data_IF_573164228240
#
_entry.id   IF_573164228240
#
_cell.length_a   1.000
_cell.length_b   1.000
_cell.length_c   1.000
_cell.angle_alpha   90.00
_cell.angle_beta   90.00
_cell.angle_gamma   90.00
#
_symmetry.space_group_name_H-M   'P 1'
#
loop_
_entity.id
_entity.type
_entity.pdbx_description
1 polymer ?
#
# COMPACT_ATOMS: atom_id res chain seq x y z
N UNK A 1 10.39 31.27 -22.63
CA UNK A 1 10.93 33.24 -21.48
C UNK A 1 10.60 32.03 -20.17
N UNK A 2 11.19 32.26 -19.28
CA UNK A 2 11.51 31.82 -17.92
C UNK A 2 10.96 32.76 -16.60
N UNK A 3 9.89 32.69 -15.65
CA UNK A 3 9.52 33.64 -14.63
C UNK A 3 10.11 32.90 -13.60
N UNK A 4 10.03 33.73 -12.76
CA UNK A 4 10.76 33.62 -11.54
C UNK A 4 8.73 33.48 -10.55
N UNK A 5 8.94 32.48 -10.06
CA UNK A 5 7.53 32.02 -8.83
C UNK A 5 7.59 33.19 -7.50
N UNK A 6 6.98 33.53 -7.09
CA UNK A 6 7.11 34.62 -6.12
C UNK A 6 6.42 34.20 -4.93
N UNK A 7 6.35 33.10 -4.61
CA UNK A 7 5.20 32.54 -4.02
C UNK A 7 5.92 31.49 -3.04
N UNK A 8 4.92 30.64 -2.16
CA UNK A 8 5.58 29.44 -1.26
C UNK A 8 5.44 28.27 -2.66
N UNK A 9 6.53 27.83 -2.74
CA UNK A 9 7.49 27.09 -3.60
C UNK A 9 7.30 25.76 -3.24
N UNK A 10 7.63 24.59 -4.22
CA UNK A 10 7.84 23.35 -3.63
C UNK A 10 8.19 22.68 -5.26
N UNK A 11 9.57 22.56 -3.93
CA UNK A 11 10.30 21.36 -4.97
C UNK A 11 10.11 20.51 -5.91
N UNK A 12 10.27 20.50 -7.33
CA UNK A 12 10.73 18.62 -8.41
C UNK A 12 11.74 17.98 -7.39
N UNK A 13 12.88 18.40 -7.40
CA UNK A 13 13.61 18.12 -6.76
C UNK A 13 14.94 18.99 -5.97
N UNK A 14 16.21 18.52 -5.32
CA UNK A 14 16.73 19.23 -4.46
C UNK A 14 17.64 20.60 -5.18
N UNK A 15 17.88 20.40 -6.69
CA UNK A 15 18.47 21.20 -7.41
C UNK A 15 17.90 22.25 -8.35
N UNK A 16 16.36 22.50 -7.55
CA UNK A 16 15.37 23.07 -8.37
C UNK A 16 15.59 24.47 -7.75
N UNK A 17 15.85 25.80 -8.86
CA UNK A 17 15.45 26.87 -8.60
C UNK A 17 13.75 27.12 -8.75
N UNK A 18 13.43 28.62 -8.29
CA UNK A 18 12.27 28.70 -8.49
C UNK A 18 11.58 29.32 -9.82
N UNK A 19 12.70 29.30 -10.73
CA UNK A 19 12.05 29.29 -12.19
C UNK A 19 11.17 28.00 -13.09
N UNK A 20 9.64 29.21 -13.47
CA UNK A 20 8.93 28.23 -14.51
C UNK A 20 8.70 28.81 -16.00
N UNK A 21 8.93 27.90 -16.69
CA UNK A 21 8.06 26.49 -16.61
C UNK A 21 9.74 25.45 -16.19
N UNK A 22 9.67 24.83 -15.19
CA UNK A 22 10.53 24.38 -14.43
C UNK A 22 11.44 23.46 -15.49
N UNK A 23 12.68 23.47 -15.58
CA UNK A 23 13.70 22.90 -16.53
C UNK A 23 14.07 21.37 -16.13
N UNK A 24 13.85 21.38 -14.85
CA UNK A 24 13.78 19.77 -14.59
C UNK A 24 13.64 18.57 -15.51
N UNK A 25 14.42 17.41 -15.51
CA UNK A 25 14.10 16.38 -15.76
C UNK A 25 12.69 15.23 -15.33
N UNK A 26 12.75 15.38 -13.68
CA UNK A 26 12.80 14.65 -12.80
C UNK A 26 11.86 15.51 -12.07
N UNK A 27 10.92 15.06 -12.34
CA UNK A 27 9.37 15.74 -11.59
C UNK A 27 8.31 14.94 -10.60
N UNK A 28 8.60 13.68 -10.32
CA UNK A 28 8.38 13.05 -9.40
C UNK A 28 9.33 12.89 -8.35
N UNK A 29 10.35 13.67 -7.89
CA UNK A 29 11.06 13.05 -6.77
C UNK A 29 11.11 14.30 -5.90
N UNK A 30 9.90 14.95 -5.75
CA UNK A 30 10.18 15.84 -4.77
C UNK A 30 10.86 16.06 -3.27
N UNK A 31 11.34 16.45 -3.02
CA UNK A 31 12.23 16.16 -1.62
C UNK A 31 10.97 17.15 -0.78
N UNK A 32 10.14 17.64 -0.94
CA UNK A 32 9.06 18.56 0.23
C UNK A 32 8.14 17.85 0.15
N UNK A 33 7.72 16.89 -0.33
CA UNK A 33 6.76 15.64 0.01
C UNK A 33 8.04 14.72 0.94
N UNK A 34 7.59 14.93 2.65
CA UNK A 34 8.76 14.23 3.40
C UNK A 34 7.87 12.82 4.31
N UNK A 35 7.84 11.47 4.06
CA UNK A 35 7.52 10.45 4.24
C UNK A 35 8.29 10.53 5.77
N UNK A 36 7.81 10.31 6.48
CA UNK A 36 8.45 10.28 8.09
C UNK A 36 8.36 8.78 8.86
N UNK A 37 8.06 8.16 8.27
CA UNK A 37 7.65 6.84 8.67
C UNK A 37 6.16 6.47 9.58
N UNK A 38 6.35 5.71 10.45
CA UNK A 38 5.01 5.59 11.71
C UNK A 38 5.02 6.01 12.36
N UNK A 39 5.40 7.24 12.78
CA UNK A 39 5.42 8.16 14.01
C UNK A 39 5.30 9.83 13.50
N UNK A 40 4.63 10.16 14.29
CA UNK A 40 4.92 11.84 14.17
C UNK A 40 6.19 12.76 14.58
N UNK A 41 7.20 13.43 13.54
CA UNK A 41 7.84 14.36 14.22
C UNK A 41 7.49 15.15 15.69
N UNK A 42 8.32 15.57 16.18
CA UNK A 42 8.24 15.86 17.62
C UNK A 42 8.30 17.17 17.53
N UNK A 43 8.76 17.90 16.26
CA UNK A 43 9.45 19.69 15.95
C UNK A 43 9.40 19.60 14.65
N UNK A 44 8.04 19.90 13.69
CA UNK A 44 8.06 19.28 12.39
C UNK A 44 8.74 19.94 11.64
N UNK A 45 8.41 21.43 11.91
CA UNK A 45 8.75 23.20 11.50
C UNK A 45 10.07 23.40 11.30
N UNK A 46 11.02 23.12 13.01
CA UNK A 46 12.18 23.45 13.02
C UNK A 46 13.05 21.80 12.43
N UNK A 47 13.14 21.25 12.41
CA UNK A 47 13.28 19.89 11.64
C UNK A 47 13.53 19.91 10.51
N UNK A 48 12.10 20.03 9.66
CA UNK A 48 12.35 20.05 8.21
C UNK A 48 12.83 21.34 7.56
N UNK A 49 12.43 22.63 7.62
CA UNK A 49 13.38 23.84 7.60
C UNK A 49 14.75 24.06 7.87
N UNK A 50 15.38 23.35 9.10
CA UNK A 50 16.50 23.04 9.11
C UNK A 50 17.66 22.35 8.32
N UNK A 51 17.13 21.13 7.53
CA UNK A 51 17.48 20.57 6.39
C UNK A 51 16.74 20.50 5.24
N UNK A 52 16.26 21.90 5.01
CA UNK A 52 15.94 22.52 3.16
C UNK A 52 16.80 21.70 2.16
N UNK A 53 17.89 21.34 2.16
CA UNK A 53 19.05 20.98 1.30
C UNK A 53 19.27 19.47 1.43
N UNK A 54 18.55 18.91 2.00
CA UNK A 54 18.26 17.42 2.44
C UNK A 54 17.15 16.95 1.98
N UNK A 55 17.33 15.47 0.87
CA UNK A 55 15.83 14.47 1.09
C UNK A 55 16.07 13.65 2.58
N UNK A 56 15.09 14.25 3.46
CA UNK A 56 14.96 13.57 4.63
C UNK A 56 13.66 12.42 5.07
N UNK A 57 13.45 11.85 3.42
CA UNK A 57 12.02 11.25 3.67
C UNK A 57 12.69 9.62 3.93
N UNK A 58 11.66 8.88 5.02
CA UNK A 58 12.06 7.86 5.61
C UNK A 58 11.53 6.75 4.42
N UNK A 59 11.58 5.34 4.74
CA UNK A 59 10.67 4.78 4.30
C UNK A 59 9.42 4.61 4.39
N UNK A 60 8.50 4.01 3.69
CA UNK A 60 7.29 3.81 3.94
C UNK A 60 7.06 2.28 4.32
N UNK A 61 5.70 2.34 5.28
CA UNK A 61 5.41 0.73 5.71
C UNK A 61 4.11 0.26 4.92
N UNK A 62 3.90 -0.52 4.87
CA UNK A 62 2.95 -1.28 4.05
C UNK A 62 1.73 -1.70 5.12
N UNK A 63 0.46 -0.93 4.62
CA UNK A 63 -0.44 -1.11 5.53
C UNK A 63 -0.16 -0.76 6.80
N UNK A 64 0.42 0.07 7.10
CA UNK A 64 0.70 0.92 8.39
C UNK A 64 0.16 2.52 7.89
N UNK A 65 0.07 2.93 8.88
CA UNK A 65 -0.04 4.60 8.87
C UNK A 65 0.94 5.23 9.15
N UNK A 66 1.56 6.37 7.76
CA UNK A 66 3.09 6.98 7.16
C UNK A 66 2.51 8.61 7.26
N UNK A 67 3.01 8.77 8.31
CA UNK A 67 2.98 10.16 8.42
C UNK A 67 3.95 11.40 7.62
N UNK A 68 3.19 11.95 6.92
CA UNK A 68 3.39 12.81 5.83
C UNK A 68 3.79 14.36 5.99
N UNK A 69 5.01 14.99 5.71
CA UNK A 69 4.85 16.83 5.76
C UNK A 69 4.94 16.97 4.91
N UNK A 70 4.63 18.07 4.33
CA UNK A 70 4.87 19.29 3.21
C UNK A 70 5.76 20.56 3.79
N UNK A 71 6.84 21.05 3.06
CA UNK A 71 7.24 22.01 3.27
C UNK A 71 7.40 22.85 1.85
N UNK A 72 7.74 24.15 1.73
CA UNK A 72 7.78 25.17 0.67
C UNK A 72 8.25 26.06 1.16
N UNK A 73 9.32 26.86 -0.37
CA UNK A 73 10.22 27.71 0.45
C UNK A 73 9.59 29.08 0.01
N UNK A 74 9.61 30.20 0.56
CA UNK A 74 8.69 31.74 0.15
C UNK A 74 10.08 32.27 -0.81
N UNK A 75 9.28 32.42 -1.53
CA UNK A 75 10.28 33.41 -2.45
C UNK A 75 9.39 35.27 -3.07
N UNK A 76 8.32 35.35 -2.07
CA UNK A 76 7.73 36.42 -2.11
C UNK A 76 8.61 37.40 -0.79
N UNK A 77 8.52 38.50 -1.16
CA UNK A 77 9.54 39.65 -0.68
C UNK A 77 8.53 40.08 0.76
N UNK A 78 8.28 39.23 1.76
CA UNK A 78 7.57 39.43 3.37
C UNK A 78 7.28 38.02 3.55
N UNK A 79 6.44 38.31 4.50
CA UNK A 79 5.37 37.28 5.22
C UNK A 79 4.58 36.76 3.78
N UNK A 80 4.32 35.73 3.91
CA UNK A 80 3.35 34.52 3.03
C UNK A 80 2.68 33.51 4.25
N UNK A 81 1.68 33.32 3.90
CA UNK A 81 0.63 32.07 4.31
C UNK A 81 -0.13 31.57 3.22
N UNK A 82 -0.32 29.92 3.23
CA UNK A 82 -0.69 29.27 2.33
C UNK A 82 -1.61 28.12 2.97
N UNK A 83 -2.27 27.60 2.43
CA UNK A 83 -2.75 26.05 2.58
C UNK A 83 -2.02 24.94 1.66
N UNK A 84 -1.83 23.86 2.18
CA UNK A 84 -1.54 22.26 1.89
C UNK A 84 -2.47 21.68 1.98
N UNK A 85 -2.78 21.43 0.27
CA UNK A 85 -3.54 19.96 0.49
C UNK A 85 -2.68 18.96 0.37
N UNK A 86 -3.07 17.53 0.12
CA UNK A 86 -2.36 16.48 0.21
C UNK A 86 -3.01 15.12 -0.89
N UNK A 87 -2.53 14.59 -1.70
CA UNK A 87 -3.11 13.76 -2.58
C UNK A 87 -2.74 12.45 -2.83
N UNK A 88 -3.04 11.76 -3.12
CA UNK A 88 -2.59 10.06 -3.56
C UNK A 88 -3.38 10.11 -4.81
N UNK A 89 -2.67 8.81 -5.93
CA UNK A 89 -2.86 8.81 -6.98
C UNK A 89 -2.53 7.10 -7.41
N UNK A 90 -2.61 6.10 -8.18
CA UNK A 90 -2.03 5.42 -8.71
C UNK A 90 -1.43 5.89 -9.78
N UNK A 91 -0.56 5.60 -10.39
CA UNK A 91 0.27 5.70 -11.41
C UNK A 91 -0.42 5.84 -12.99
N UNK A 92 -1.27 4.93 -12.76
CA UNK A 92 -2.08 4.65 -13.95
C UNK A 92 -3.16 5.89 -14.13
N UNK A 93 -3.24 6.21 -13.17
CA UNK A 93 -4.89 7.30 -12.91
C UNK A 93 -4.04 8.89 -12.48
N UNK A 94 -2.60 8.94 -12.75
CA UNK A 94 -2.09 10.38 -12.34
C UNK A 94 -2.68 11.40 -13.30
N UNK A 95 -2.96 11.06 -14.54
CA UNK A 95 -3.78 12.41 -15.32
C UNK A 95 -4.75 12.24 -15.15
N UNK A 96 -5.87 11.64 -14.30
CA UNK A 96 -7.36 12.51 -14.15
C UNK A 96 -7.42 12.54 -12.32
N UNK A 97 -7.16 14.17 -12.38
CA UNK A 97 -7.12 14.57 -10.76
C UNK A 97 -8.64 14.34 -10.14
N UNK A 98 -9.74 13.56 -11.29
CA UNK A 98 -11.28 13.26 -10.22
C UNK A 98 -11.06 12.13 -9.64
N UNK A 99 -9.67 10.95 -9.65
CA UNK A 99 -9.18 9.88 -9.29
C UNK A 99 -8.73 9.93 -8.49
N UNK A 100 -8.14 11.30 -7.80
CA UNK A 100 -6.97 11.77 -6.65
C UNK A 100 -8.02 11.67 -5.61
N UNK A 101 -7.18 11.25 -4.57
CA UNK A 101 -7.49 10.87 -3.11
C UNK A 101 -6.97 11.99 -2.17
N UNK A 102 -8.00 12.41 -1.57
CA UNK A 102 -7.29 13.48 -0.69
C UNK A 102 -6.94 12.39 0.64
N UNK A 103 -5.39 13.27 1.21
CA UNK A 103 -5.24 12.26 2.37
C UNK A 103 -5.28 13.78 3.44
N UNK A 104 -5.88 13.03 4.31
CA UNK A 104 -6.30 13.84 5.55
C UNK A 104 -5.28 13.69 7.09
N UNK A 105 -5.18 14.31 7.69
CA UNK A 105 -4.20 14.64 9.03
C UNK A 105 -5.55 12.88 9.71
N UNK A 106 -4.53 12.74 10.93
CA UNK A 106 -4.77 12.20 12.04
C UNK A 106 -6.30 12.46 12.41
N UNK A 107 -6.26 14.05 12.47
CA UNK A 107 -7.50 14.88 13.03
C UNK A 107 -8.43 14.89 12.19
N UNK A 108 -8.37 13.79 11.12
CA UNK A 108 -9.61 14.44 10.03
C UNK A 108 -9.66 15.61 9.01
N UNK A 109 -8.51 16.53 9.35
CA UNK A 109 -8.47 17.80 8.31
C UNK A 109 -7.80 17.12 7.28
N UNK A 110 -8.44 17.54 5.81
CA UNK A 110 -8.37 17.29 4.57
C UNK A 110 -7.50 18.48 4.17
N UNK A 111 -6.73 19.23 5.25
CA UNK A 111 -5.58 20.41 4.63
C UNK A 111 -4.74 20.77 6.22
N UNK A 112 -3.91 21.39 5.97
CA UNK A 112 -3.02 22.30 6.72
C UNK A 112 -2.50 23.40 6.41
N UNK A 113 -2.85 24.64 7.33
CA UNK A 113 -2.28 25.93 7.17
C UNK A 113 -0.83 25.94 7.44
N UNK A 114 0.00 26.63 6.40
CA UNK A 114 1.58 26.81 6.79
C UNK A 114 1.62 28.49 6.32
N UNK A 115 2.76 28.82 7.58
CA UNK A 115 3.28 30.34 7.27
C UNK A 115 4.70 30.81 7.53
N UNK A 116 5.12 31.63 7.11
CA UNK A 116 6.28 32.20 7.26
C UNK A 116 6.66 33.87 6.96
N UNK A 117 7.76 34.08 7.68
CA UNK A 117 7.44 36.04 8.01
C UNK A 117 8.61 36.65 7.09
N UNK A 118 9.41 35.96 5.97
CA UNK A 118 10.50 36.84 5.20
C UNK A 118 10.48 35.62 4.22
N UNK A 119 10.91 36.24 2.83
CA UNK A 119 11.72 35.83 2.50
C UNK A 119 12.56 34.95 2.53
N UNK A 120 12.59 33.81 1.74
CA UNK A 120 13.43 33.05 1.81
C UNK A 120 13.21 31.70 3.02
N UNK A 121 12.61 31.66 3.55
CA UNK A 121 12.04 30.98 5.14
C UNK A 121 11.17 30.00 4.24
N UNK A 122 11.34 28.68 5.65
CA UNK A 122 10.89 27.62 5.01
C UNK A 122 9.08 27.07 5.44
N UNK A 123 8.37 27.32 5.13
CA UNK A 123 7.09 26.81 5.75
C UNK A 123 6.81 25.34 5.52
N UNK A 124 6.58 24.79 7.10
CA UNK A 124 6.39 23.41 6.68
C UNK A 124 4.79 23.22 7.81
N UNK A 125 4.36 21.79 7.09
CA UNK A 125 3.10 21.77 7.75
C UNK A 125 3.21 21.24 9.30
N UNK A 126 2.75 21.16 10.17
CA UNK A 126 2.81 21.11 11.80
C UNK A 126 2.10 19.92 12.05
N UNK A 127 0.99 19.47 11.26
CA UNK A 127 0.19 18.60 11.15
C UNK A 127 0.74 17.63 10.03
N UNK A 128 0.89 16.20 10.54
CA UNK A 128 1.30 15.41 9.80
C UNK A 128 -0.08 14.89 8.61
N UNK A 129 -0.34 14.66 7.23
CA UNK A 129 -1.23 13.87 6.87
C UNK A 129 -0.49 12.00 6.79
N UNK A 130 -1.79 11.47 7.01
CA UNK A 130 -1.72 10.40 7.70
C UNK A 130 -1.77 9.03 6.24
N UNK A 131 -1.06 8.83 6.44
CA UNK A 131 -1.28 7.85 4.64
C UNK A 131 -0.72 6.01 4.42
N UNK A 132 -2.00 5.26 4.39
CA UNK A 132 -1.75 3.92 4.69
C UNK A 132 -1.69 3.36 3.28
N UNK A 133 -1.26 2.59 3.02
CA UNK A 133 -0.75 2.70 1.06
C UNK A 133 -1.15 0.91 1.74
N UNK A 134 -2.15 0.34 1.26
CA UNK A 134 -2.40 -0.86 1.17
C UNK A 134 -2.39 -1.67 -0.04
N UNK A 135 -1.27 -1.67 -1.14
CA UNK A 135 -1.34 -2.18 -2.50
C UNK A 135 0.25 -2.07 -2.80
N UNK A 136 0.95 -3.32 -2.79
CA UNK A 136 2.28 -3.74 -2.64
C UNK A 136 2.73 -2.92 -4.27
N UNK A 137 3.64 -2.46 -4.94
CA UNK A 137 3.80 -2.74 -6.01
C UNK A 137 4.90 -1.82 -6.31
N UNK A 138 5.90 -1.98 -6.85
CA UNK A 138 7.09 -1.49 -7.75
C UNK A 138 6.78 -1.29 -8.96
N UNK A 139 6.04 -1.87 -9.85
CA UNK A 139 5.45 -1.51 -10.90
C UNK A 139 4.45 -0.66 -11.37
N UNK A 140 3.66 -0.07 -10.47
CA UNK A 140 2.56 0.80 -10.22
C UNK A 140 2.94 1.28 -8.62
N UNK A 141 3.91 2.18 -8.53
CA UNK A 141 4.16 2.88 -7.29
C UNK A 141 2.71 4.05 -7.17
N UNK A 142 2.63 4.05 -5.64
CA UNK A 142 1.67 5.47 -5.42
C UNK A 142 1.97 6.93 -5.43
N UNK A 143 1.44 7.79 -6.32
CA UNK A 143 1.97 9.09 -6.41
C UNK A 143 1.17 10.06 -5.23
N UNK A 144 2.00 10.52 -4.80
CA UNK A 144 1.75 12.04 -3.63
C UNK A 144 1.78 13.35 -4.35
N UNK A 145 0.77 13.97 -4.61
CA UNK A 145 0.44 15.06 -4.81
C UNK A 145 0.48 16.14 -3.76
N UNK A 146 1.45 17.25 -3.28
CA UNK A 146 1.25 18.00 -2.56
C UNK A 146 0.76 19.45 -3.76
N UNK A 147 -0.43 20.19 -2.79
CA UNK A 147 -0.19 21.54 -3.57
C UNK A 147 -0.69 22.36 -2.46
N UNK A 148 0.13 23.49 -2.54
CA UNK A 148 -0.11 24.63 -1.33
C UNK A 148 -0.27 26.29 -2.68
N UNK A 149 -1.26 26.77 -2.17
CA UNK A 149 -1.84 27.47 -2.24
C UNK A 149 -2.04 28.43 -1.39
N UNK A 150 -1.94 29.62 -1.74
CA UNK A 150 -2.44 30.98 -1.32
C UNK A 150 -2.98 31.84 -1.85
N UNK A 151 -3.68 33.01 -1.17
CA UNK A 151 -4.83 33.99 -2.12
C UNK A 151 -4.01 34.51 -3.58
N UNK A 152 -2.90 34.60 -3.49
CA UNK A 152 -2.10 35.04 -4.79
C UNK A 152 -1.91 34.06 -5.66
N UNK A 153 -1.52 32.65 -5.32
CA UNK A 153 -1.84 31.85 -6.19
C UNK A 153 -2.81 31.00 -5.95
N UNK A 154 -4.06 30.43 -6.17
CA UNK A 154 -5.27 29.90 -5.95
C UNK A 154 -4.70 28.26 -5.84
N UNK A 155 -5.63 27.58 -5.30
CA UNK A 155 -5.47 25.70 -6.03
C UNK A 155 -5.41 25.77 -7.75
N UNK A 156 -4.57 25.33 -7.70
CA UNK A 156 -5.09 25.22 -9.06
C UNK A 156 -5.55 23.25 -9.68
N UNK A 157 -5.41 23.41 -8.22
CA UNK A 157 -6.59 21.40 -8.36
C UNK A 157 -7.69 21.60 -8.09
N UNK A 158 -8.33 22.02 -9.15
CA UNK A 158 -10.04 21.47 -8.74
C UNK A 158 -10.77 19.65 -9.58
N UNK A 159 -10.69 19.27 -8.38
CA UNK A 159 -10.96 17.90 -8.55
C UNK A 159 -12.42 17.23 -9.30
N UNK A 160 -13.13 18.45 -9.22
CA UNK A 160 -14.21 18.68 -9.16
C UNK A 160 -14.62 19.15 -11.00
N UNK A 161 -13.82 19.78 -11.21
CA UNK A 161 -13.90 20.89 -12.31
C UNK A 161 -12.46 20.56 -13.22
N UNK A 162 -11.51 19.45 -12.91
CA UNK A 162 -10.36 19.49 -14.29
C UNK A 162 -10.33 18.69 -15.32
N UNK A 163 -10.40 18.96 -16.67
CA UNK A 163 -10.17 18.24 -17.50
C UNK A 163 -8.62 17.06 -17.49
N UNK A 164 -9.25 16.05 -17.82
CA UNK A 164 -7.69 15.13 -18.06
C UNK A 164 -6.65 16.10 -18.45
N UNK A 165 -5.57 15.96 -17.04
CA UNK A 165 -4.54 17.16 -17.17
C UNK A 165 -3.14 16.01 -17.21
N UNK A 166 -1.84 16.23 -17.53
CA UNK A 166 -0.78 15.83 -17.72
C UNK A 166 -0.22 16.62 -16.84
N UNK A 167 -0.09 15.37 -15.45
CA UNK A 167 0.88 16.11 -14.42
C UNK A 167 1.94 16.54 -14.45
N UNK A 168 2.25 16.64 -15.88
CA UNK A 168 3.70 16.86 -15.58
C UNK A 168 3.83 18.26 -16.52
N UNK A 169 3.08 18.86 -16.80
CA UNK A 169 2.30 19.83 -17.48
C UNK A 169 1.61 20.98 -16.10
N UNK A 170 1.33 20.38 -15.49
CA UNK A 170 0.73 21.12 -14.12
C UNK A 170 2.30 21.44 -12.98
N UNK A 171 3.06 20.28 -12.57
CA UNK A 171 4.16 20.68 -12.02
C UNK A 171 5.01 21.69 -13.10
N UNK A 172 4.87 21.22 -13.68
CA UNK A 172 6.00 22.24 -14.76
C UNK A 172 5.84 23.41 -14.35
N UNK A 173 4.15 23.88 -14.72
CA UNK A 173 4.01 25.52 -14.64
C UNK A 173 3.37 25.74 -13.34
N UNK A 174 3.13 25.17 -11.96
CA UNK A 174 3.02 25.72 -11.08
C UNK A 174 4.04 25.29 -10.09
N UNK A 175 4.36 26.81 -9.31
CA UNK A 175 5.58 26.69 -8.42
C UNK A 175 4.94 25.76 -6.54
N UNK A 176 3.73 26.15 -6.70
CA UNK A 176 3.06 25.51 -5.59
C UNK A 176 2.62 24.19 -5.68
N UNK A 177 3.25 23.46 -6.62
CA UNK A 177 2.50 22.07 -6.62
C UNK A 177 3.84 21.07 -6.67
N UNK A 178 3.83 19.80 -6.06
CA UNK A 178 4.90 18.45 -5.92
C UNK A 178 4.58 17.45 -6.18
N UNK A 179 5.15 16.35 -6.62
CA UNK A 179 5.03 15.29 -7.05
C UNK A 179 6.16 14.64 -6.45
N UNK A 180 5.76 13.46 -5.56
CA UNK A 180 6.93 12.35 -5.21
C UNK A 180 5.61 10.95 -5.57
N UNK A 181 7.24 10.16 -6.38
CA UNK A 181 6.84 8.69 -6.45
C UNK A 181 7.53 7.81 -5.13
N UNK A 182 6.50 6.67 -4.72
CA UNK A 182 6.77 5.92 -3.92
C UNK A 182 5.56 4.46 -4.40
N UNK A 183 7.16 3.73 -3.78
CA UNK A 183 7.08 1.99 -4.34
C UNK A 183 6.83 1.74 -2.69
N UNK A 184 5.37 0.97 -2.70
CA UNK A 184 5.18 0.44 -1.75
C UNK A 184 5.93 -1.42 -1.17
N UNK A 185 6.43 -1.05 0.19
CA UNK A 185 7.05 -2.32 0.27
C UNK A 185 6.13 -3.82 0.28
N UNK A 186 6.68 -4.65 -0.23
CA UNK A 186 5.76 -5.65 -0.05
C UNK A 186 5.38 -5.82 1.48
N UNK A 187 4.31 -6.52 2.19
CA UNK A 187 3.87 -6.98 3.50
C UNK A 187 4.68 -7.48 4.05
N UNK A 188 5.33 -7.19 5.72
CA UNK A 188 6.00 -7.64 6.53
C UNK A 188 5.58 -9.14 6.33
N UNK A 189 7.01 -10.21 6.45
CA UNK A 189 6.33 -12.11 5.78
C UNK A 189 6.33 -12.27 7.43
N UNK A 190 4.90 -12.57 8.01
CA UNK A 190 4.76 -12.99 9.16
C UNK A 190 5.44 -14.38 9.53
N UNK A 191 5.84 -14.74 10.63
CA UNK A 191 6.85 -15.91 10.98
C UNK A 191 5.90 -16.91 11.00
N UNK A 192 6.71 -18.42 10.77
CA UNK A 192 5.71 -19.85 11.29
C UNK A 192 5.25 -19.87 11.84
N UNK A 193 4.48 -19.76 12.67
CA UNK A 193 3.56 -20.20 13.69
C UNK A 193 3.31 -22.04 14.20
N UNK A 194 2.57 -22.61 12.65
CA UNK A 194 2.18 -23.73 12.25
C UNK A 194 2.03 -24.42 11.88
N UNK A 195 3.06 -26.03 11.52
CA UNK A 195 3.01 -26.67 10.44
C UNK A 195 1.92 -28.00 10.27
N UNK A 196 1.30 -28.36 8.90
CA UNK A 196 0.65 -29.70 9.35
C UNK A 196 1.15 -30.38 8.10
N UNK A 197 1.17 -31.84 8.33
CA UNK A 197 1.53 -32.61 6.70
C UNK A 197 0.57 -33.48 7.35
N UNK A 198 -0.36 -33.85 5.58
CA UNK A 198 -1.04 -35.06 5.58
C UNK A 198 -1.31 -35.47 4.47
N UNK A 199 -1.40 -36.58 4.30
CA UNK A 199 -0.94 -38.00 2.94
C UNK A 199 -2.49 -37.61 2.53
N UNK A 200 -2.76 -37.30 1.32
CA UNK A 200 -3.47 -37.17 0.72
C UNK A 200 -3.34 -39.00 -0.63
N UNK A 201 -4.61 -38.84 -1.03
CA UNK A 201 -4.78 -40.59 -2.05
C UNK A 201 -6.45 -40.02 -2.87
N UNK A 202 -6.19 -39.81 -4.13
CA UNK A 202 -6.95 -39.13 -4.53
C UNK A 202 -7.49 -40.56 -5.58
N UNK A 203 -8.54 -40.85 -5.98
CA UNK A 203 -9.19 -41.55 -6.62
C UNK A 203 -9.87 -40.82 -8.10
N UNK A 204 -9.28 -39.96 -8.59
CA UNK A 204 -9.49 -39.02 -9.68
C UNK A 204 -8.95 -39.77 -10.87
N UNK A 205 -9.72 -39.24 -11.98
CA UNK A 205 -8.93 -39.32 -13.53
C UNK A 205 -8.40 -38.49 -14.08
N UNK A 206 -7.55 -39.03 -14.83
CA UNK A 206 -6.67 -37.87 -15.70
C UNK A 206 -7.46 -37.08 -16.23
N UNK A 207 -7.29 -35.64 -16.39
CA UNK A 207 -8.32 -34.73 -16.91
C UNK A 207 -9.51 -33.90 -16.06
N UNK A 208 -9.57 -34.59 -14.39
CA UNK A 208 -10.14 -33.95 -14.29
C UNK A 208 -9.92 -32.91 -13.46
N UNK A 209 -11.41 -31.70 -13.84
CA UNK A 209 -10.82 -30.63 -12.95
C UNK A 209 -11.19 -30.63 -11.31
N UNK A 210 -10.09 -30.05 -10.27
CA UNK A 210 -9.81 -30.41 -9.04
C UNK A 210 -9.27 -29.11 -8.93
N UNK A 211 -9.83 -28.39 -7.76
CA UNK A 211 -10.10 -27.23 -7.05
C UNK A 211 -9.13 -27.87 -5.45
N UNK A 212 -7.72 -27.52 -4.84
CA UNK A 212 -7.53 -27.53 -3.65
C UNK A 212 -7.59 -26.14 -3.06
N UNK A 213 -8.24 -26.30 -1.79
CA UNK A 213 -8.66 -25.04 -0.79
C UNK A 213 -7.95 -25.28 0.58
N UNK A 214 -8.04 -24.05 1.34
CA UNK A 214 -8.18 -24.35 2.90
C UNK A 214 -9.37 -23.33 2.90
N UNK A 215 -9.87 -23.83 3.70
CA UNK A 215 -11.54 -23.58 4.46
C UNK A 215 -10.93 -22.52 5.79
N UNK A 216 -10.71 -21.20 5.73
CA UNK A 216 -10.71 -21.15 7.36
C UNK A 216 -11.89 -20.25 7.43
N UNK A 217 -11.52 -20.53 9.01
CA UNK A 217 -12.82 -20.15 10.59
C UNK A 217 -11.93 -19.28 11.50
N UNK A 218 -12.76 -18.32 11.57
CA UNK A 218 -12.23 -17.06 12.38
C UNK A 218 -10.28 -17.28 12.86
N UNK A 219 -9.53 -17.19 11.47
CA UNK A 219 -8.77 -17.09 11.31
C UNK A 219 -8.09 -15.47 10.92
N UNK A 220 -7.58 -15.37 11.92
CA UNK A 220 -7.13 -13.48 12.39
C UNK A 220 -6.44 -13.03 11.00
N UNK A 221 -7.48 -11.73 10.76
CA UNK A 221 -7.01 -11.20 9.56
C UNK A 221 -5.57 -10.27 9.65
N UNK A 222 -4.70 -10.34 8.45
CA UNK A 222 -3.31 -10.21 8.33
C UNK A 222 -2.49 -11.71 8.58
N UNK A 223 -3.14 -12.55 9.19
CA UNK A 223 -2.37 -14.07 9.19
C UNK A 223 -2.17 -14.19 7.75
N UNK A 224 -1.34 -15.59 7.60
CA UNK A 224 -0.88 -15.37 5.93
C UNK A 224 -0.98 -17.48 5.93
N UNK A 225 -1.04 -17.64 5.17
CA UNK A 225 -1.32 -19.19 4.72
C UNK A 225 -0.47 -19.42 3.94
N UNK A 226 -0.18 -20.97 3.35
CA UNK A 226 0.30 -21.49 2.17
C UNK A 226 0.01 -23.04 2.10
N UNK A 227 0.19 -23.72 1.52
CA UNK A 227 -0.01 -24.84 1.19
C UNK A 227 0.64 -25.62 -0.27
N UNK A 228 1.45 -26.95 -0.02
CA UNK A 228 2.44 -27.36 -1.14
C UNK A 228 2.51 -28.82 -1.04
N UNK A 229 2.40 -29.68 -1.95
CA UNK A 229 2.72 -30.91 -2.18
C UNK A 229 3.89 -31.16 -2.20
N UNK A 230 4.59 -32.57 -1.97
CA UNK A 230 5.68 -33.11 -2.07
C UNK A 230 5.84 -34.04 -3.51
N UNK A 231 4.91 -34.03 -3.83
CA UNK A 231 4.82 -34.61 -5.18
C UNK A 231 4.43 -33.94 -6.56
N UNK A 232 4.92 -33.93 -7.62
CA UNK A 232 4.15 -33.37 -8.61
C UNK A 232 3.51 -33.40 -9.40
N UNK A 233 2.91 -32.96 -10.25
CA UNK A 233 1.67 -33.35 -10.84
C UNK A 233 2.57 -33.65 -12.50
N UNK A 234 2.05 -34.66 -13.50
CA UNK A 234 2.61 -35.00 -14.71
C UNK A 234 3.29 -34.07 -15.87
N UNK A 235 3.16 -33.07 -15.10
CA UNK A 235 3.90 -32.10 -16.27
C UNK A 235 5.36 -31.71 -15.45
N UNK A 236 5.36 -31.99 -14.14
CA UNK A 236 6.07 -32.07 -13.71
C UNK A 236 5.93 -30.24 -12.50
N UNK A 237 4.92 -30.11 -12.19
CA UNK A 237 4.26 -29.04 -11.04
C UNK A 237 3.81 -29.58 -10.09
N UNK A 238 4.18 -28.85 -8.92
CA UNK A 238 3.68 -29.14 -7.49
C UNK A 238 3.11 -27.89 -7.39
N UNK A 239 1.44 -29.11 -6.70
CA UNK A 239 0.50 -28.16 -6.02
C UNK A 239 0.67 -27.16 -4.86
N UNK A 240 0.95 -26.36 -5.11
CA UNK A 240 0.84 -24.98 -4.47
C UNK A 240 0.45 -23.76 -4.66
N UNK A 241 0.29 -23.40 -2.92
CA UNK A 241 -0.52 -21.94 -2.68
C UNK A 241 0.20 -21.28 -2.53
N UNK A 242 0.87 -19.93 -2.76
CA UNK A 242 2.00 -19.48 -1.75
C UNK A 242 1.03 -18.96 -0.79
N UNK A 243 2.39 -17.89 0.02
CA UNK A 243 2.06 -17.26 1.23
C UNK A 243 0.58 -16.12 0.64
N UNK A 244 -0.35 -16.45 1.34
CA UNK A 244 -1.88 -15.76 0.94
C UNK A 244 -2.00 -15.02 2.17
N UNK A 245 -2.32 -13.57 2.24
CA UNK A 245 -3.06 -12.64 3.54
C UNK A 245 -4.15 -13.23 3.74
N UNK A 246 -5.23 -13.31 4.76
CA UNK A 246 -5.83 -13.47 5.01
C UNK A 246 -6.66 -12.09 5.28
N UNK A 247 -7.51 -11.72 4.43
CA UNK A 247 -8.21 -10.46 4.07
C UNK A 247 -9.67 -10.63 4.90
N UNK A 248 -10.28 -11.90 5.33
CA UNK A 248 -11.74 -11.98 6.18
C UNK A 248 -11.36 -13.15 6.14
N UNK A 249 -12.20 -13.46 8.07
CA UNK A 249 -11.70 -14.61 8.62
C UNK A 249 -12.09 -16.23 8.30
N UNK A 250 -12.61 -15.57 7.62
CA UNK A 250 -13.55 -16.93 6.95
C UNK A 250 -13.64 -17.22 5.61
N UNK A 251 -12.39 -16.77 5.00
CA UNK A 251 -11.83 -16.93 3.70
C UNK A 251 -11.37 -18.21 3.31
N UNK A 252 -11.89 -18.53 1.68
CA UNK A 252 -11.83 -19.87 0.75
C UNK A 252 -10.35 -19.74 -0.09
N UNK A 253 -9.50 -19.57 -0.10
CA UNK A 253 -8.27 -19.04 -1.10
C UNK A 253 -8.22 -20.80 -1.76
N UNK A 254 -8.12 -20.81 -3.21
CA UNK A 254 -7.95 -22.24 -3.47
C UNK A 254 -7.06 -21.77 -4.92
N UNK A 255 -6.68 -22.68 -5.40
CA UNK A 255 -5.82 -23.23 -6.50
C UNK A 255 -6.57 -23.80 -7.36
N UNK A 256 -6.87 -24.08 -8.45
CA UNK A 256 -7.30 -25.48 -9.75
C UNK A 256 -6.32 -25.89 -10.67
N UNK A 257 -5.87 -26.97 -10.39
CA UNK A 257 -5.08 -28.28 -10.69
C UNK A 257 -5.83 -29.19 -11.31
N UNK A 258 -4.93 -29.22 -12.60
CA UNK A 258 -4.57 -30.76 -13.23
C UNK A 258 -4.00 -32.06 -12.48
N UNK A 259 -4.72 -33.25 -12.46
CA UNK A 259 -3.56 -33.90 -11.84
C UNK A 259 -3.72 -35.34 -13.00
N UNK A 260 -2.39 -36.03 -12.86
CA UNK A 260 -2.78 -37.81 -13.05
C UNK A 260 -3.80 -38.79 -12.05
N UNK A 261 -4.19 -39.51 -12.72
CA UNK A 261 -4.93 -40.61 -12.44
C UNK A 261 -4.54 -41.16 -11.22
N UNK A 262 -5.57 -40.97 -10.10
CA UNK A 262 -4.97 -41.76 -8.47
C UNK A 262 -3.52 -41.08 -8.23
N UNK A 263 -3.81 -39.90 -8.26
CA UNK A 263 -3.18 -38.90 -7.58
C UNK A 263 -2.54 -39.05 -5.86
N UNK A 264 -1.49 -38.89 -5.99
CA UNK A 264 -1.39 -39.33 -4.05
C UNK A 264 0.07 -38.34 -3.59
N UNK A 265 0.24 -37.33 -2.76
CA UNK A 265 1.17 -37.07 -2.23
C UNK A 265 1.06 -36.10 -0.76
N UNK A 266 1.93 -36.17 -0.20
CA UNK A 266 1.96 -35.26 1.80
C UNK A 266 1.29 -33.58 0.90
N UNK A 267 0.56 -33.37 1.53
CA UNK A 267 0.63 -31.65 1.61
C UNK A 267 0.51 -31.10 2.98
N UNK A 268 1.36 -30.28 2.51
CA UNK A 268 2.61 -29.37 3.88
C UNK A 268 1.16 -28.43 4.13
N UNK A 269 0.15 -27.66 4.97
CA UNK A 269 -0.14 -26.72 5.11
C UNK A 269 0.34 -25.80 6.31
N UNK A 270 0.61 -24.52 5.67
CA UNK A 270 1.39 -23.67 7.05
C UNK A 270 0.70 -22.23 7.57
N UNK A 271 0.79 -22.01 8.80
CA UNK A 271 0.20 -21.01 9.15
C UNK A 271 1.11 -19.97 9.47
N UNK A 272 1.35 -18.88 9.14
CA UNK A 272 1.95 -17.67 9.78
C UNK A 272 1.37 -16.38 10.27
N UNK A 273 1.21 -16.56 11.42
CA UNK A 273 1.20 -15.05 12.16
C UNK A 273 1.66 -14.84 13.06
N UNK A 274 1.82 -13.49 13.86
CA UNK A 274 2.27 -13.06 14.87
C UNK A 274 1.06 -13.17 16.30
N UNK A 275 1.47 -14.02 17.13
CA UNK A 275 1.28 -14.26 18.75
C UNK A 275 -0.20 -14.95 18.53
N UNK A 276 -0.36 -16.22 17.65
CA UNK A 276 -1.24 -17.02 17.47
C UNK A 276 -2.17 -17.68 18.86
N UNK A 277 -1.21 -17.49 19.80
CA UNK A 277 -1.32 -17.74 20.97
C UNK A 277 -1.89 -16.95 22.04
N UNK A 278 -2.46 -15.99 21.31
CA UNK A 278 -4.19 -15.21 22.47
C UNK A 278 -5.47 -15.28 21.23
N UNK A 279 -5.32 -16.26 20.27
CA UNK A 279 -6.98 -16.42 19.93
C UNK A 279 -6.69 -18.08 19.80
N UNK A 280 -7.70 -18.31 20.28
CA UNK A 280 -8.80 -19.23 20.72
C UNK A 280 -9.64 -19.29 19.77
N UNK A 281 -10.07 -20.47 19.10
CA UNK A 281 -11.22 -20.53 18.49
C UNK A 281 -11.10 -20.53 16.61
N UNK A 282 -9.75 -20.53 15.98
CA UNK A 282 -9.64 -20.45 14.31
C UNK A 282 -9.53 -22.37 14.26
N UNK A 283 -9.92 -22.40 12.67
CA UNK A 283 -9.50 -23.59 12.19
C UNK A 283 -8.92 -23.53 10.85
N UNK A 284 -8.29 -24.35 10.10
CA UNK A 284 -7.97 -24.53 8.91
C UNK A 284 -8.37 -25.81 8.21
N UNK A 285 -9.08 -25.80 7.34
CA UNK A 285 -9.32 -27.25 6.85
C UNK A 285 -8.98 -27.49 5.47
N UNK A 286 -7.77 -28.25 4.98
CA UNK A 286 -7.66 -28.63 3.85
C UNK A 286 -8.76 -29.45 2.90
N UNK A 287 -8.90 -28.91 2.03
CA UNK A 287 -10.20 -29.73 1.07
C UNK A 287 -9.98 -29.58 -0.54
N UNK A 288 -9.74 -30.78 -0.77
CA UNK A 288 -10.25 -31.19 -2.56
C UNK A 288 -11.32 -31.21 -2.89
N UNK A 289 -11.35 -30.08 -3.86
CA UNK A 289 -12.99 -30.27 -4.79
C UNK A 289 -13.30 -30.65 -6.00
N UNK A 290 -13.57 -31.65 -6.84
CA UNK A 290 -13.90 -31.57 -8.25
C UNK A 290 -15.43 -30.90 -8.85
N UNK A 291 -14.67 -30.17 -9.77
CA UNK A 291 -15.71 -29.44 -10.34
C UNK A 291 -16.45 -30.27 -11.45
N UNK A 292 -17.50 -30.23 -11.25
CA UNK A 292 -18.40 -31.10 -12.14
C UNK A 292 -18.91 -30.38 -13.37
N UNK A 293 -18.94 -30.82 -14.68
CA UNK A 293 -20.04 -29.48 -15.84
C UNK A 293 -20.82 -28.96 -15.62
N UNK A 294 -21.53 -28.61 -14.51
CA UNK A 294 -22.76 -27.73 -13.74
C UNK A 294 -22.21 -27.11 -13.15
N UNK A 295 -21.02 -26.83 -12.55
CA UNK A 295 -20.24 -25.88 -11.77
C UNK A 295 -20.00 -26.54 -10.11
N UNK A 296 -21.12 -27.46 -10.19
CA UNK A 296 -21.52 -27.95 -8.73
C UNK A 296 -19.94 -28.65 -8.39
N UNK A 297 -19.89 -28.47 -7.15
CA UNK A 297 -18.45 -28.82 -6.35
C UNK A 297 -18.39 -29.92 -5.19
N UNK A 298 -18.04 -31.39 -5.76
CA UNK A 298 -18.28 -32.48 -5.23
C UNK A 298 -16.83 -32.76 -3.76
N UNK A 299 -16.59 -32.90 -2.95
CA UNK A 299 -15.80 -32.99 -2.14
C UNK A 299 -14.88 -33.97 -1.93
N UNK A 300 -14.12 -34.17 -2.55
CA UNK A 300 -13.42 -35.57 -2.85
C UNK A 300 -12.26 -35.81 -1.83
N UNK A 301 -11.68 -34.83 -0.79
CA UNK A 301 -10.98 -34.95 0.47
C UNK A 301 -11.55 -33.83 1.24
N UNK A 302 -11.94 -33.84 2.57
CA UNK A 302 -11.15 -32.58 3.50
C UNK A 302 -10.67 -33.37 4.46
N UNK A 303 -9.40 -32.71 5.18
CA UNK A 303 -8.96 -33.24 5.90
C UNK A 303 -8.15 -31.84 7.12
N UNK A 304 -8.80 -31.91 8.05
CA UNK A 304 -8.42 -31.53 9.29
C UNK A 304 -7.33 -30.93 9.38
N UNK A 305 -6.81 -29.58 9.05
CA UNK A 305 -5.69 -28.58 9.12
C UNK A 305 -4.86 -28.32 10.82
N UNK A 306 -5.48 -27.65 11.34
CA UNK A 306 -5.74 -27.32 12.84
C UNK A 306 -7.10 -26.49 13.32
N UNK A 307 -7.20 -27.03 14.89
CA UNK A 307 -8.25 -26.34 15.40
C UNK A 307 -7.44 -26.13 16.86
N UNK A 308 -7.98 -24.82 17.34
CA UNK A 308 -7.67 -24.71 18.96
C UNK A 308 -9.01 -24.69 19.64
N UNK A 309 -9.64 -25.50 19.56
CA UNK A 309 -10.82 -25.94 20.65
C UNK A 309 -9.88 -26.17 21.22
N UNK A 310 -10.25 -25.20 22.60
CA UNK A 310 -10.05 -25.18 24.15
C UNK A 310 -11.17 -27.01 24.43
N UNK A 311 -10.97 -27.65 24.79
CA UNK A 311 -11.61 -28.22 25.51
C UNK A 311 -11.54 -28.34 26.88
N UNK A 312 -12.38 -27.18 27.48
CA UNK A 312 -13.13 -27.00 28.61
C UNK A 312 -13.44 -28.36 29.21
N UNK A 313 -12.98 -29.16 30.01
CA UNK A 313 -13.27 -30.39 30.64
C UNK A 313 -14.17 -29.49 31.74
N UNK A 314 -15.39 -30.34 31.36
CA UNK A 314 -16.98 -30.07 32.53
C UNK A 314 -15.99 -30.34 33.95
N UNK A 315 -16.07 -29.72 35.11
CA UNK A 315 -16.02 -29.69 36.55
C UNK A 315 -16.81 -30.45 36.98
#
# INVERSE_FOLDING_TARGET
MSIRYLDLFVRSNLKEDNDLPRNGKTLSDSPDIIAWGDGSAEDPASSFSGNYDQYVGKAISYGEDNYIYVRARNFKDGAQSGTVILYQSSKSNLSNPDAWTRISTGTGNNSVPIAVNDEGDIAVTEQAFVWTPDKPSSENPYSLIAVVYTDDNPNPVNPDSMNPMDIKDLVVNNGGVGWMEYAVPKPPEKGLTSTTTTSIVLNNTAGDNLSFMVRCKNVPVGAQLSFSSDNNNANGESISLPRTTVTTPNMEPSIPVSLDANYSANITLNLYAEDVSAQSNYSLTFECLKITGSGMRQMVVSLGGFSTEILLSES
#
